data_IF_878205705325
#
_entry.id   IF_878205705325
#
_cell.length_a   1.000
_cell.length_b   1.000
_cell.length_c   1.000
_cell.angle_alpha   90.00
_cell.angle_beta   90.00
_cell.angle_gamma   90.00
#
_symmetry.space_group_name_H-M   'P 1'
#
loop_
_entity.id
_entity.type
_entity.pdbx_description
1 polymer ?
#
# COMPACT_ATOMS: atom_id res chain seq x y z
N UNK A 1 45.99 35.04 -21.51
CA UNK A 1 45.97 34.42 -20.83
C UNK A 1 44.33 33.89 -20.33
N UNK A 2 44.18 32.84 -21.12
CA UNK A 2 42.40 32.57 -20.78
C UNK A 2 42.10 31.26 -20.14
N UNK A 3 41.41 31.60 -19.37
CA UNK A 3 40.55 30.72 -18.71
C UNK A 3 39.10 30.21 -19.26
N UNK A 4 39.66 28.87 -19.38
CA UNK A 4 38.54 28.05 -19.86
C UNK A 4 37.48 27.73 -18.88
N UNK A 5 36.30 28.30 -18.74
CA UNK A 5 34.83 27.96 -18.15
C UNK A 5 34.38 26.39 -18.75
N UNK A 6 34.45 25.39 -17.91
CA UNK A 6 33.89 23.80 -18.50
C UNK A 6 32.23 24.19 -18.03
N UNK A 7 31.78 24.54 -19.19
CA UNK A 7 30.17 23.92 -18.86
C UNK A 7 30.04 22.65 -18.60
N UNK A 8 29.57 22.52 -17.63
CA UNK A 8 28.85 20.94 -17.09
C UNK A 8 27.38 21.23 -17.71
N UNK A 9 27.15 20.62 -19.34
CA UNK A 9 25.44 20.90 -19.36
C UNK A 9 25.01 19.36 -18.62
N UNK A 10 24.04 19.79 -17.79
CA UNK A 10 23.14 18.16 -17.56
C UNK A 10 22.85 17.61 -18.90
N UNK A 11 22.22 16.62 -18.85
CA UNK A 11 21.61 15.60 -19.98
C UNK A 11 20.53 16.18 -20.05
N UNK A 12 19.81 17.05 -21.17
CA UNK A 12 18.37 17.30 -21.21
C UNK A 12 17.58 16.10 -21.45
N UNK A 13 16.63 15.86 -20.72
CA UNK A 13 16.02 14.83 -20.66
C UNK A 13 14.58 15.42 -20.95
N UNK A 14 14.18 16.18 -21.86
CA UNK A 14 13.09 16.95 -22.25
C UNK A 14 12.95 17.66 -23.49
N UNK A 15 12.80 16.64 -24.35
CA UNK A 15 12.49 17.09 -25.90
C UNK A 15 12.19 15.56 -26.69
N UNK A 16 10.83 15.54 -25.71
CA UNK A 16 10.06 13.98 -26.41
C UNK A 16 8.90 15.14 -27.37
N UNK A 17 9.56 14.32 -29.05
CA UNK A 17 8.69 15.06 -30.10
C UNK A 17 7.58 14.53 -29.68
N UNK A 18 6.17 15.38 -29.66
CA UNK A 18 4.64 14.80 -29.40
C UNK A 18 4.45 13.88 -30.45
N UNK A 19 4.49 14.50 -31.80
CA UNK A 19 4.48 13.02 -32.58
C UNK A 19 4.99 11.99 -32.75
N UNK A 20 6.05 11.92 -32.03
CA UNK A 20 6.92 10.49 -32.18
C UNK A 20 6.02 10.04 -30.40
N UNK A 21 5.58 10.26 -29.63
CA UNK A 21 5.38 10.21 -28.96
C UNK A 21 3.70 9.45 -28.91
N UNK A 22 3.07 10.24 -29.57
CA UNK A 22 1.72 9.74 -30.45
C UNK A 22 1.56 8.71 -31.00
N UNK A 23 2.86 8.30 -32.09
CA UNK A 23 2.92 7.32 -32.90
C UNK A 23 3.67 5.82 -32.08
N UNK A 24 4.73 6.19 -30.96
CA UNK A 24 4.80 4.81 -30.43
C UNK A 24 3.24 4.29 -29.54
N UNK A 25 2.34 5.22 -29.12
CA UNK A 25 1.22 5.92 -28.64
C UNK A 25 0.21 4.37 -29.21
N UNK A 26 0.25 4.40 -30.77
CA UNK A 26 -0.27 3.98 -31.77
C UNK A 26 0.15 3.16 -31.90
N UNK A 27 1.22 2.62 -32.40
CA UNK A 27 1.92 1.50 -32.64
C UNK A 27 1.90 0.35 -31.45
N UNK A 28 1.91 1.18 -30.08
CA UNK A 28 2.00 0.12 -28.78
C UNK A 28 0.40 -0.57 -28.81
N UNK A 29 -0.77 0.46 -29.43
CA UNK A 29 -1.98 0.05 -29.34
C UNK A 29 -2.50 -1.09 -29.91
N UNK A 30 -1.88 -0.77 -31.44
CA UNK A 30 -2.19 -1.67 -32.14
C UNK A 30 -1.14 -3.16 -32.09
N UNK A 31 -0.29 -3.17 -31.30
CA UNK A 31 0.41 -4.46 -30.34
C UNK A 31 -0.09 -5.32 -29.69
N UNK A 32 -0.20 -4.15 -28.47
CA UNK A 32 -0.98 -4.74 -27.31
C UNK A 32 -2.35 -5.02 -27.04
N UNK A 33 -2.72 -4.29 -27.55
CA UNK A 33 -4.33 -4.32 -27.14
C UNK A 33 -5.54 -4.80 -28.35
N UNK A 34 -5.04 -4.71 -29.98
CA UNK A 34 -5.39 -5.23 -31.26
C UNK A 34 -4.74 -6.49 -31.51
N UNK A 35 -3.76 -6.84 -30.66
CA UNK A 35 -2.91 -8.14 -31.25
C UNK A 35 -2.45 -8.35 -32.49
N UNK A 36 -2.20 -7.11 -33.37
CA UNK A 36 -1.64 -7.03 -34.42
C UNK A 36 -0.18 -7.53 -34.32
N UNK A 37 0.44 -8.11 -35.73
CA UNK A 37 1.88 -8.82 -35.71
C UNK A 37 2.70 -6.86 -35.98
N UNK A 38 4.04 -7.36 -35.59
CA UNK A 38 4.76 -5.89 -36.02
C UNK A 38 4.97 -5.85 -37.63
N UNK A 39 4.43 -7.13 -38.54
CA UNK A 39 4.49 -7.00 -39.79
C UNK A 39 3.17 -6.22 -39.97
N UNK A 40 1.76 -6.48 -39.87
CA UNK A 40 0.91 -6.06 -40.28
C UNK A 40 0.61 -4.54 -40.09
N UNK A 41 1.56 -4.14 -38.41
CA UNK A 41 1.52 -2.94 -38.32
C UNK A 41 2.58 -2.10 -39.02
N UNK A 42 3.66 -2.39 -39.50
CA UNK A 42 4.74 -2.24 -40.51
C UNK A 42 3.95 -1.53 -42.03
N UNK A 43 2.87 -2.56 -42.16
CA UNK A 43 1.78 -2.28 -43.73
C UNK A 43 1.04 -1.07 -43.64
N UNK A 44 0.37 -1.20 -42.31
CA UNK A 44 -0.77 -0.23 -41.93
C UNK A 44 -0.23 1.28 -41.84
N UNK A 45 0.95 1.46 -40.99
CA UNK A 45 1.42 3.01 -40.56
C UNK A 45 2.52 3.48 -41.54
N UNK A 46 2.73 2.04 -42.78
CA UNK A 46 4.11 2.78 -43.72
C UNK A 46 5.64 2.53 -43.35
N UNK A 47 5.64 2.07 -41.84
CA UNK A 47 7.06 1.85 -41.38
C UNK A 47 7.22 0.51 -41.84
N UNK A 48 8.73 0.20 -41.62
CA UNK A 48 9.19 -1.03 -41.78
C UNK A 48 9.28 -1.58 -40.32
N UNK A 49 9.28 -3.79 -39.99
CA UNK A 49 8.92 -3.83 -39.26
C UNK A 49 10.12 -3.36 -38.22
N UNK A 50 11.29 -3.43 -38.52
CA UNK A 50 12.37 -2.92 -37.90
C UNK A 50 12.09 -1.76 -37.20
N UNK A 51 11.46 -0.29 -37.70
CA UNK A 51 11.07 1.13 -36.91
C UNK A 51 9.87 0.79 -35.75
N UNK A 52 8.64 -0.79 -36.55
CA UNK A 52 8.04 -0.95 -35.25
C UNK A 52 8.62 -1.51 -34.34
N UNK A 53 9.40 -2.37 -34.36
CA UNK A 53 9.86 -3.13 -33.08
C UNK A 53 10.67 -2.07 -31.90
N UNK A 54 11.68 -0.91 -32.60
CA UNK A 54 11.90 -0.19 -32.15
C UNK A 54 11.12 0.94 -31.15
N UNK A 55 10.09 1.48 -32.02
CA UNK A 55 9.27 2.24 -31.19
C UNK A 55 8.37 1.63 -30.31
N UNK A 56 8.09 0.28 -29.94
CA UNK A 56 8.06 -0.47 -29.18
C UNK A 56 8.90 -0.94 -27.89
N UNK A 57 10.03 -0.53 -28.59
CA UNK A 57 11.05 -0.75 -27.06
C UNK A 57 10.93 0.73 -26.71
N UNK A 58 11.31 1.70 -27.63
CA UNK A 58 10.95 3.38 -26.94
C UNK A 58 10.10 3.30 -25.90
N UNK A 59 8.74 2.79 -26.26
CA UNK A 59 7.73 3.06 -25.46
C UNK A 59 7.53 2.75 -24.46
N UNK A 60 8.36 1.36 -24.22
CA UNK A 60 8.43 0.94 -22.61
C UNK A 60 9.45 2.01 -21.95
N UNK A 61 10.97 1.93 -22.98
CA UNK A 61 11.89 3.33 -21.88
C UNK A 61 11.65 3.82 -21.45
N UNK A 62 10.73 5.04 -22.67
CA UNK A 62 10.24 6.37 -21.90
C UNK A 62 8.39 6.30 -21.13
N UNK A 63 7.95 5.03 -20.60
CA UNK A 63 7.00 4.90 -20.00
C UNK A 63 5.30 4.74 -20.09
N UNK A 64 5.67 4.83 -21.75
CA UNK A 64 4.00 4.94 -22.45
C UNK A 64 3.74 3.27 -22.50
N UNK A 65 4.09 2.36 -22.44
CA UNK A 65 4.16 0.98 -22.52
C UNK A 65 4.66 0.75 -20.85
N UNK A 66 3.40 0.10 -20.05
CA UNK A 66 4.22 -0.76 -18.76
C UNK A 66 3.77 -1.95 -18.75
N UNK A 67 4.57 -2.75 -18.83
CA UNK A 67 4.75 -4.56 -18.96
C UNK A 67 4.69 -4.56 -17.38
N UNK A 68 3.90 -5.58 -17.17
CA UNK A 68 4.06 -6.27 -15.71
C UNK A 68 3.67 -7.24 -16.60
N UNK A 69 5.04 -8.40 -15.30
CA UNK A 69 4.53 -9.70 -15.53
C UNK A 69 4.78 -9.96 -14.19
N UNK A 70 3.55 -10.55 -13.43
CA UNK A 70 2.77 -11.09 -11.81
C UNK A 70 3.00 -12.89 -12.14
N UNK A 71 3.60 -13.48 -11.37
CA UNK A 71 4.00 -14.56 -10.71
C UNK A 71 3.05 -15.08 -10.39
N UNK A 72 1.71 -15.76 -11.26
CA UNK A 72 0.89 -16.67 -10.21
C UNK A 72 1.14 -17.41 -9.16
N UNK A 73 1.76 -17.23 -8.20
CA UNK A 73 2.28 -17.71 -6.83
C UNK A 73 0.61 -18.61 -6.68
N UNK A 74 0.81 -19.84 -5.92
CA UNK A 74 0.05 -20.46 -5.87
C UNK A 74 -0.71 -20.49 -4.02
N UNK A 75 -1.52 -20.34 -3.97
CA UNK A 75 -2.08 -20.44 -2.64
C UNK A 75 -1.95 -21.51 -1.75
N UNK A 76 -1.56 -21.48 -0.27
CA UNK A 76 -1.42 -22.79 0.28
C UNK A 76 -3.15 -23.13 1.09
N UNK A 77 -3.36 -23.74 0.95
CA UNK A 77 -4.83 -24.12 1.25
C UNK A 77 -4.53 -24.59 3.19
N UNK A 78 -3.77 -25.46 2.83
CA UNK A 78 -3.13 -26.12 4.70
C UNK A 78 -2.95 -25.42 5.63
N UNK A 79 -1.77 -24.41 5.30
CA UNK A 79 -1.64 -23.24 5.89
C UNK A 79 -2.69 -22.06 6.29
N UNK A 80 -3.46 -21.63 5.32
CA UNK A 80 -4.75 -20.95 5.87
C UNK A 80 -5.98 -21.72 6.43
N UNK A 81 -5.93 -22.67 6.35
CA UNK A 81 -6.98 -23.69 7.42
C UNK A 81 -6.35 -23.60 9.00
N UNK A 82 -4.84 -23.57 9.07
CA UNK A 82 -4.16 -23.82 10.09
C UNK A 82 -4.67 -22.56 11.07
N UNK A 83 -3.64 -21.31 10.14
CA UNK A 83 -3.65 -19.84 10.68
C UNK A 83 -5.28 -19.48 10.97
N UNK A 84 -6.54 -20.08 10.19
CA UNK A 84 -7.99 -19.62 10.42
C UNK A 84 -7.80 -20.17 11.80
N UNK A 85 -7.65 -21.75 11.92
CA UNK A 85 -8.49 -22.56 13.26
C UNK A 85 -7.24 -21.95 14.03
N UNK A 86 -6.20 -21.54 14.47
CA UNK A 86 -5.20 -21.20 15.66
C UNK A 86 -5.45 -19.88 16.16
N UNK A 87 -5.75 -18.89 15.06
CA UNK A 87 -5.86 -17.60 15.57
C UNK A 87 -7.27 -17.15 15.42
N UNK A 88 -8.04 -18.02 14.91
CA UNK A 88 -9.81 -17.73 14.79
C UNK A 88 -9.64 -16.44 13.85
N UNK A 89 -9.06 -16.48 12.89
CA UNK A 89 -8.95 -15.44 11.45
C UNK A 89 -10.62 -16.62 10.91
N UNK A 90 -10.89 -14.84 10.17
CA UNK A 90 -12.12 -15.69 9.07
C UNK A 90 -12.12 -16.17 8.07
N UNK A 91 -10.74 -15.40 7.67
CA UNK A 91 -9.87 -15.66 6.05
C UNK A 91 -8.47 -15.56 6.47
N UNK A 92 -7.77 -16.36 6.23
CA UNK A 92 -6.22 -16.52 5.71
C UNK A 92 -6.27 -16.94 4.23
N UNK A 93 -4.84 -16.15 3.45
CA UNK A 93 -4.40 -15.75 2.41
C UNK A 93 -3.04 -15.96 2.51
N UNK A 94 -2.54 -17.30 2.30
CA UNK A 94 -1.27 -17.14 2.09
C UNK A 94 -0.32 -17.70 0.86
N UNK A 95 0.03 -16.73 0.49
CA UNK A 95 0.96 -17.27 -0.65
C UNK A 95 2.26 -17.72 -0.82
N UNK A 96 2.88 -18.75 -1.87
CA UNK A 96 4.07 -19.49 -1.54
C UNK A 96 4.80 -18.20 -1.79
N UNK A 97 5.78 -18.85 -1.21
CA UNK A 97 7.21 -17.59 -1.34
C UNK A 97 7.90 -17.74 -3.12
N UNK A 98 9.20 -17.03 -3.10
CA UNK A 98 9.66 -16.76 -4.45
C UNK A 98 10.56 -16.30 -4.00
N UNK A 99 11.06 -16.11 -2.81
CA UNK A 99 12.72 -15.49 -2.30
C UNK A 99 12.74 -14.45 -2.70
N UNK A 100 11.78 -13.42 -3.19
CA UNK A 100 11.77 -12.22 -3.99
C UNK A 100 10.73 -11.27 -3.02
N UNK A 101 11.12 -10.64 -2.22
CA UNK A 101 9.99 -10.02 -1.30
C UNK A 101 9.35 -8.62 -2.46
N UNK A 102 10.04 -8.26 -3.56
CA UNK A 102 9.11 -7.66 -4.23
C UNK A 102 7.51 -8.10 -5.17
N UNK A 103 8.30 -9.43 -5.45
CA UNK A 103 7.53 -10.39 -5.80
C UNK A 103 6.39 -10.66 -5.00
N UNK A 104 6.69 -10.97 -4.04
CA UNK A 104 5.35 -11.57 -2.99
C UNK A 104 4.95 -10.51 -2.49
N UNK A 105 5.49 -9.51 -2.71
CA UNK A 105 4.14 -8.43 -1.76
C UNK A 105 3.01 -7.86 -3.38
N UNK A 106 3.52 -7.83 -4.56
CA UNK A 106 3.06 -7.89 -5.65
C UNK A 106 1.65 -9.00 -5.54
N UNK A 107 2.32 -10.32 -5.35
CA UNK A 107 0.62 -11.16 -5.46
C UNK A 107 0.15 -11.34 -4.00
N UNK A 108 0.54 -11.11 -3.16
CA UNK A 108 -0.17 -10.73 -1.66
C UNK A 108 -1.42 -9.94 -1.64
N UNK A 109 -0.68 -8.90 -2.21
CA UNK A 109 -1.61 -7.71 -2.51
C UNK A 109 -2.26 -7.92 -3.32
N UNK A 110 -2.22 -8.09 -4.69
CA UNK A 110 -2.96 -8.82 -5.59
C UNK A 110 -4.40 -9.58 -4.83
N UNK A 111 -3.77 -10.80 -4.28
CA UNK A 111 -4.36 -11.47 -3.75
C UNK A 111 -5.55 -10.87 -2.52
N UNK A 112 -5.13 -10.61 -2.00
CA UNK A 112 -5.63 -9.31 -0.93
C UNK A 112 -7.18 -8.09 -1.38
N UNK A 113 -6.44 -7.57 -2.46
CA UNK A 113 -7.53 -6.87 -3.38
C UNK A 113 -8.48 -7.75 -4.01
N UNK A 114 -8.44 -9.01 -4.24
CA UNK A 114 -8.72 -9.88 -5.48
C UNK A 114 -10.14 -10.58 -3.95
N UNK A 115 -9.70 -10.62 -3.02
CA UNK A 115 -10.69 -10.98 -1.87
C UNK A 115 -11.53 -9.60 -1.39
N UNK A 116 -11.04 -8.33 -1.34
CA UNK A 116 -11.55 -6.94 -0.69
C UNK A 116 -12.93 -7.10 -1.86
N UNK A 117 -12.55 -7.26 -3.50
CA UNK A 117 -13.67 -6.93 -4.30
C UNK A 117 -14.31 -8.12 -4.31
N UNK A 118 -14.42 -9.18 -4.04
CA UNK A 118 -15.27 -10.72 -3.76
C UNK A 118 -16.08 -10.58 -2.67
N UNK A 119 -16.34 -9.42 -2.05
CA UNK A 119 -16.84 -9.77 -0.46
C UNK A 119 -18.11 -9.63 -0.97
N UNK A 120 -19.47 -10.03 0.11
CA UNK A 120 -20.51 -10.02 -0.04
C UNK A 120 -21.15 -10.14 1.20
N UNK A 121 -22.23 -9.29 0.62
CA UNK A 121 -22.78 -7.93 0.40
C UNK A 121 -21.02 -7.26 0.20
N UNK A 122 -21.26 -6.26 -1.09
CA UNK A 122 -20.14 -5.25 -1.02
C UNK A 122 -20.46 -4.34 -0.46
N UNK A 123 -19.44 -3.85 0.79
CA UNK A 123 -19.27 -3.19 1.07
C UNK A 123 -19.78 -1.47 0.64
N UNK A 124 -20.41 -1.10 1.17
CA UNK A 124 -20.39 0.45 1.11
C UNK A 124 -19.38 1.27 1.45
N UNK A 125 -18.97 0.99 2.57
CA UNK A 125 -17.73 2.02 2.96
C UNK A 125 -16.55 1.29 3.60
N UNK A 126 -15.04 1.96 3.01
CA UNK A 126 -14.24 1.06 3.52
C UNK A 126 -13.14 1.65 4.06
N UNK A 127 -12.35 1.74 5.15
CA UNK A 127 -11.54 2.03 5.82
C UNK A 127 -10.12 1.71 5.67
N UNK A 128 -9.16 2.64 4.87
CA UNK A 128 -8.02 1.87 4.53
C UNK A 128 -6.77 3.29 4.94
N UNK A 129 -5.48 2.32 5.18
CA UNK A 129 -4.29 2.82 5.98
C UNK A 129 -3.50 3.46 4.65
N UNK A 130 -2.78 4.81 5.44
CA UNK A 130 -1.80 4.89 3.76
C UNK A 130 -0.78 4.01 3.88
N UNK A 131 0.60 3.70 3.49
CA UNK A 131 1.42 3.52 2.54
C UNK A 131 1.75 2.33 1.66
N UNK A 132 3.28 2.05 1.18
CA UNK A 132 3.91 1.42 0.17
C UNK A 132 2.81 0.08 -0.21
N UNK A 133 2.66 -0.68 0.80
CA UNK A 133 1.62 -2.09 0.63
C UNK A 133 0.21 -1.85 -0.06
N UNK A 134 -0.49 -0.55 0.76
CA UNK A 134 -1.57 -0.13 0.15
C UNK A 134 -1.82 0.25 -1.26
N UNK A 135 -0.18 1.24 -1.28
CA UNK A 135 -0.74 1.72 -2.90
C UNK A 135 -0.91 0.74 -3.90
N UNK A 136 0.33 -0.32 -3.67
CA UNK A 136 0.39 -1.70 -4.38
C UNK A 136 -0.93 -2.16 -4.36
N UNK A 137 -1.24 -2.81 -3.47
CA UNK A 137 -2.90 -3.40 -2.91
C UNK A 137 -4.09 -2.68 -3.97
N UNK A 138 -4.33 -1.32 -4.01
CA UNK A 138 -5.04 0.02 -5.09
C UNK A 138 -4.47 -0.36 -6.20
N UNK A 139 -3.64 -0.69 -7.04
CA UNK A 139 -3.13 -1.05 -8.25
C UNK A 139 -4.23 -2.35 -8.50
N UNK A 140 -3.98 -3.21 -7.98
CA UNK A 140 -4.68 -4.35 -8.02
C UNK A 140 -6.02 -4.90 -8.01
N UNK A 141 -6.82 -4.07 -7.68
CA UNK A 141 -8.05 -3.82 -7.56
C UNK A 141 -8.75 -3.24 -9.37
N UNK A 142 -9.21 -4.71 -9.14
CA UNK A 142 -10.20 -4.60 -10.67
C UNK A 142 -10.85 -3.47 -10.69
N UNK A 143 -11.36 -2.98 -12.35
CA UNK A 143 -11.90 -1.84 -12.62
C UNK A 143 -13.42 -2.02 -11.96
N UNK A 144 -13.93 -1.05 -11.20
CA UNK A 144 -15.42 -1.13 -10.97
C UNK A 144 -15.62 -2.02 -9.38
N UNK A 145 -14.53 -2.56 -8.77
CA UNK A 145 -14.90 -3.12 -8.16
C UNK A 145 -15.47 -3.42 -7.11
N UNK A 146 -15.79 -2.29 -6.63
CA UNK A 146 -17.26 -2.05 -6.02
C UNK A 146 -17.98 -0.94 -6.48
N UNK A 147 -18.83 -0.76 -7.01
CA UNK A 147 -19.17 0.53 -7.95
C UNK A 147 -20.15 1.50 -7.03
N UNK A 148 -19.26 2.41 -7.08
CA UNK A 148 -19.60 3.75 -5.67
C UNK A 148 -19.24 3.73 -4.59
N UNK A 149 -18.22 2.81 -3.81
CA UNK A 149 -17.55 2.69 -3.09
C UNK A 149 -17.69 4.19 -2.39
N UNK A 150 -17.58 4.31 -1.19
CA UNK A 150 -17.15 5.32 -0.14
C UNK A 150 -15.83 4.87 0.66
N UNK A 151 -14.99 5.23 0.36
CA UNK A 151 -13.33 4.89 1.03
C UNK A 151 -12.96 6.01 1.71
N UNK A 152 -12.56 5.85 3.16
CA UNK A 152 -12.05 6.49 3.76
C UNK A 152 -10.76 6.42 4.41
N UNK A 153 -10.14 7.43 4.78
CA UNK A 153 -8.64 7.23 5.37
C UNK A 153 -8.73 7.32 6.64
N UNK A 154 -8.24 5.93 7.46
CA UNK A 154 -7.89 5.51 8.71
C UNK A 154 -7.15 6.42 9.37
N UNK A 155 -6.10 7.27 8.92
CA UNK A 155 -5.48 7.87 9.98
C UNK A 155 -5.17 9.31 8.90
N UNK A 156 -4.05 9.77 9.56
CA UNK A 156 -4.17 11.21 9.43
C UNK A 156 -3.27 11.28 8.21
N UNK A 157 -2.91 12.37 7.41
CA UNK A 157 -2.01 12.54 5.93
C UNK A 157 -0.97 12.22 6.56
N UNK A 158 0.01 11.80 5.54
CA UNK A 158 1.53 11.91 5.48
C UNK A 158 2.36 13.03 5.66
N UNK A 159 2.94 13.88 6.12
CA UNK A 159 3.65 15.47 5.75
C UNK A 159 4.78 14.63 4.49
N UNK A 160 4.46 15.84 4.02
CA UNK A 160 4.60 16.43 2.59
C UNK A 160 5.73 16.59 1.75
N UNK A 161 6.81 16.21 2.54
CA UNK A 161 8.12 16.86 2.23
C UNK A 161 8.81 16.28 1.21
N UNK A 162 8.84 14.95 1.12
CA UNK A 162 9.08 13.94 -0.15
C UNK A 162 8.75 12.65 -0.75
N UNK A 163 7.39 11.93 0.16
CA UNK A 163 7.07 10.83 -0.53
C UNK A 163 5.76 10.99 -0.98
N UNK A 164 4.88 12.67 -0.98
CA UNK A 164 3.57 13.31 -1.13
C UNK A 164 2.87 12.64 -2.16
N UNK A 165 3.45 12.84 -3.92
CA UNK A 165 2.35 12.00 -4.75
C UNK A 165 1.96 10.61 -4.20
N UNK A 166 2.68 10.09 -3.81
CA UNK A 166 2.62 8.43 -4.27
C UNK A 166 1.32 8.03 -2.87
N UNK A 167 1.65 8.13 -1.74
CA UNK A 167 0.76 8.20 -0.30
C UNK A 167 -0.21 8.66 0.14
N UNK A 168 -0.28 9.75 -0.30
CA UNK A 168 -1.30 10.83 0.36
C UNK A 168 -2.57 10.48 -1.13
N UNK A 169 -2.62 9.42 -1.86
CA UNK A 169 -3.74 9.49 -2.53
C UNK A 169 -4.19 7.77 -2.46
N UNK A 170 -4.01 6.84 -1.14
CA UNK A 170 -4.54 5.97 -1.31
C UNK A 170 -5.89 5.66 -1.29
N UNK A 171 -6.93 6.11 -0.71
CA UNK A 171 -7.87 6.03 -0.17
C UNK A 171 -8.78 7.14 -1.82
N UNK A 172 -8.05 7.77 -2.46
CA UNK A 172 -8.52 8.09 -3.68
C UNK A 172 -8.46 6.74 -4.50
N UNK A 173 -6.91 6.16 -4.54
CA UNK A 173 -6.81 5.33 -5.75
C UNK A 173 -8.14 4.05 -5.60
N UNK A 174 -8.21 3.19 -4.25
CA UNK A 174 -9.13 2.72 -4.19
C UNK A 174 -10.64 3.38 -4.35
N UNK A 175 -11.24 4.44 -4.39
CA UNK A 175 -12.56 5.11 -4.61
C UNK A 175 -12.46 4.86 -6.03
N UNK A 176 -11.56 5.56 -6.70
CA UNK A 176 -11.16 5.77 -8.55
C UNK A 176 -11.31 4.14 -8.90
N UNK A 177 -10.75 3.18 -8.31
CA UNK A 177 -11.28 1.58 -9.05
C UNK A 177 -12.21 1.48 -8.80
N UNK A 178 -13.06 1.86 -7.99
CA UNK A 178 -14.20 1.30 -7.59
C UNK A 178 -15.85 2.44 -8.19
N UNK A 179 -15.09 3.40 -9.15
CA UNK A 179 -16.06 4.20 -9.32
C UNK A 179 -16.48 5.09 -8.18
N UNK A 180 -15.94 5.37 -7.14
CA UNK A 180 -16.44 5.81 -5.79
C UNK A 180 -16.14 6.74 -5.63
N UNK A 181 -16.35 7.50 -4.48
CA UNK A 181 -15.79 8.72 -3.80
C UNK A 181 -14.52 8.35 -2.82
N UNK A 182 -13.65 8.87 -2.42
CA UNK A 182 -12.60 9.30 -1.19
C UNK A 182 -13.24 10.45 -0.23
N UNK A 183 -12.71 10.08 0.76
CA UNK A 183 -12.87 10.86 2.63
C UNK A 183 -11.54 10.98 3.01
N UNK A 184 -11.17 11.88 2.96
CA UNK A 184 -9.30 11.83 3.48
C UNK A 184 -9.45 12.74 4.83
N UNK A 185 -8.35 12.19 5.52
CA UNK A 185 -8.53 13.20 6.68
C UNK A 185 -6.95 14.48 7.13
N UNK A 186 -8.01 15.09 6.86
CA UNK A 186 -7.24 16.65 5.97
C UNK A 186 -5.88 16.91 7.34
N UNK A 187 -5.42 16.15 8.04
CA UNK A 187 -4.79 16.65 9.21
C UNK A 187 -3.16 15.58 9.23
N UNK A 188 -2.22 16.29 9.97
CA UNK A 188 -0.77 15.43 9.97
C UNK A 188 -1.17 14.10 10.57
N UNK A 189 -0.55 12.81 10.39
CA UNK A 189 -0.33 11.87 11.40
C UNK A 189 -0.34 11.45 12.79
N UNK A 190 0.76 12.67 12.94
CA UNK A 190 1.55 12.92 14.17
C UNK A 190 1.53 14.43 14.27
N UNK A 191 1.11 15.18 15.05
CA UNK A 191 1.06 16.42 15.23
C UNK A 191 2.38 16.31 16.63
N UNK A 192 2.51 18.23 16.37
CA UNK A 192 3.59 18.66 17.59
C UNK A 192 3.35 18.27 18.71
N UNK A 193 1.84 18.33 19.74
CA UNK A 193 1.89 18.20 20.77
C UNK A 193 0.42 17.06 20.67
N UNK A 194 0.39 16.79 22.47
CA UNK A 194 -1.62 16.35 22.39
C UNK A 194 -2.66 17.24 22.48
N UNK A 195 -2.27 18.53 22.85
CA UNK A 195 -3.50 19.86 23.12
C UNK A 195 -3.80 19.86 21.08
N UNK A 196 -2.62 19.67 20.77
CA UNK A 196 -3.18 20.26 19.36
C UNK A 196 -4.18 19.29 18.51
N UNK A 197 -3.98 17.54 18.74
CA UNK A 197 -4.61 16.71 18.71
C UNK A 197 -5.95 16.72 19.40
N UNK A 198 -6.05 17.41 20.22
CA UNK A 198 -7.50 17.57 20.74
C UNK A 198 -8.37 18.61 20.24
N UNK A 199 -7.62 19.64 20.20
CA UNK A 199 -8.15 20.70 19.20
C UNK A 199 -8.67 20.57 18.08
N UNK A 200 -7.92 19.62 17.17
CA UNK A 200 -8.58 18.74 15.95
C UNK A 200 -9.71 17.82 15.59
N UNK A 201 -8.90 17.44 16.84
CA UNK A 201 -10.25 16.36 16.97
C UNK A 201 -11.66 16.91 17.78
N UNK A 202 -11.86 17.86 17.69
CA UNK A 202 -12.94 18.81 18.35
C UNK A 202 -13.58 19.45 16.92
N UNK A 203 -12.97 19.61 16.00
CA UNK A 203 -12.82 20.11 14.73
C UNK A 203 -14.37 19.53 14.27
N UNK A 204 -15.24 19.99 13.72
CA UNK A 204 -16.27 19.53 12.90
C UNK A 204 -15.96 18.75 12.06
N UNK A 205 -15.01 19.14 10.91
CA UNK A 205 -15.03 18.74 9.79
C UNK A 205 -13.89 17.55 10.32
N UNK A 206 -12.84 17.33 11.35
CA UNK A 206 -11.86 16.53 11.43
C UNK A 206 -12.78 15.10 12.19
N UNK A 207 -13.62 15.65 13.58
CA UNK A 207 -14.85 14.40 13.79
C UNK A 207 -15.66 13.68 13.43
N UNK A 208 -16.08 14.68 11.80
CA UNK A 208 -16.78 13.71 11.09
C UNK A 208 -16.01 13.05 9.92
N UNK A 209 -14.68 12.95 9.89
CA UNK A 209 -13.81 12.16 9.02
C UNK A 209 -13.53 10.89 10.30
N UNK A 210 -13.23 11.09 11.29
CA UNK A 210 -12.94 10.16 12.50
C UNK A 210 -14.10 8.98 12.63
N UNK A 211 -15.43 9.61 12.85
CA UNK A 211 -16.51 8.69 12.65
C UNK A 211 -17.16 8.10 11.80
N UNK A 212 -17.13 8.86 10.32
CA UNK A 212 -16.92 7.86 9.33
C UNK A 212 -15.95 6.46 8.99
N UNK A 213 -14.58 6.90 9.48
CA UNK A 213 -13.64 5.92 9.94
C UNK A 213 -13.67 4.97 10.73
N UNK A 214 -14.36 4.91 12.00
CA UNK A 214 -15.01 4.38 13.11
C UNK A 214 -16.07 3.63 12.67
N UNK A 215 -16.97 4.14 12.07
CA UNK A 215 -18.24 3.56 11.39
C UNK A 215 -18.11 2.54 10.46
N UNK A 216 -16.67 2.68 9.78
CA UNK A 216 -16.36 1.35 8.34
C UNK A 216 -16.42 0.14 8.94
N UNK A 217 -17.09 -0.70 8.07
CA UNK A 217 -17.21 -2.44 8.73
C UNK A 217 -16.05 -2.61 7.89
N UNK A 218 -15.04 -2.47 7.51
CA UNK A 218 -14.16 -2.91 6.70
C UNK A 218 -12.79 -1.95 6.70
N UNK A 219 -11.97 -2.29 7.31
CA UNK A 219 -10.49 -1.66 7.61
C UNK A 219 -9.77 -2.61 6.80
N UNK A 220 -8.95 -1.79 5.45
CA UNK A 220 -7.42 -2.40 4.97
C UNK A 220 -6.20 -1.88 5.59
N UNK A 221 -5.59 -2.65 6.26
CA UNK A 221 -4.38 -1.76 6.60
C UNK A 221 -2.94 -2.76 6.21
N UNK A 222 -1.80 -1.97 6.58
CA UNK A 222 -0.41 -2.76 6.52
C UNK A 222 0.07 -2.79 7.99
N UNK A 223 0.86 -3.04 8.91
CA UNK A 223 1.46 -2.95 9.58
C UNK A 223 3.26 -2.86 8.94
N UNK A 224 3.40 -1.88 10.04
CA UNK A 224 4.83 -0.83 9.88
C UNK A 224 5.98 -1.74 10.52
N UNK A 225 6.90 -1.55 10.28
CA UNK A 225 8.28 -2.63 10.16
C UNK A 225 8.66 -1.48 11.37
N UNK A 226 9.64 -1.82 12.12
CA UNK A 226 10.23 -1.08 13.31
C UNK A 226 12.00 -0.95 13.05
N UNK A 227 11.81 0.19 11.44
CA UNK A 227 12.69 0.10 11.19
C UNK A 227 13.52 1.43 10.31
N UNK A 228 14.85 1.96 10.44
CA UNK A 228 14.77 3.22 9.81
C UNK A 228 14.38 3.69 8.38
N UNK A 229 14.03 2.74 7.70
CA UNK A 229 13.57 2.50 6.26
C UNK A 229 11.80 2.68 6.40
N UNK A 230 11.13 2.49 7.34
CA UNK A 230 9.92 2.66 7.97
C UNK A 230 9.61 4.08 7.31
N UNK A 231 8.14 4.32 6.76
CA UNK A 231 7.14 5.27 6.28
C UNK A 231 7.48 6.51 7.34
N UNK A 232 7.07 5.80 8.56
CA UNK A 232 7.05 7.27 9.12
C UNK A 232 8.92 8.15 9.64
N UNK A 233 9.71 7.33 9.04
CA UNK A 233 11.15 7.96 9.84
C UNK A 233 11.41 8.80 8.02
N UNK A 234 10.95 8.15 6.93
CA UNK A 234 11.25 8.55 5.76
C UNK A 234 10.30 9.94 5.47
N UNK A 235 9.53 10.22 6.69
CA UNK A 235 8.05 11.33 6.57
C UNK A 235 8.34 12.26 7.40
N UNK A 236 9.34 11.89 8.40
CA UNK A 236 9.79 12.65 9.32
C UNK A 236 9.34 13.11 10.74
N UNK A 237 8.43 11.72 10.98
CA UNK A 237 7.45 11.83 12.49
C UNK A 237 8.03 11.69 13.42
N UNK A 238 9.47 10.29 13.05
CA UNK A 238 9.91 9.65 14.45
C UNK A 238 11.40 9.86 13.10
N UNK A 239 12.79 10.11 14.14
CA UNK A 239 13.87 9.75 13.74
C UNK A 239 14.54 8.24 14.35
N UNK A 240 15.72 8.58 13.49
CA UNK A 240 16.35 6.88 14.03
C UNK A 240 16.75 6.91 15.61
N UNK A 241 17.06 7.87 16.45
CA UNK A 241 17.00 7.95 18.08
C UNK A 241 15.79 7.71 18.12
N UNK A 242 14.59 8.13 18.07
CA UNK A 242 13.32 7.71 18.53
C UNK A 242 12.69 6.85 17.98
N UNK A 243 13.35 5.59 17.19
CA UNK A 243 13.54 4.51 16.63
C UNK A 243 14.18 3.25 17.40
N UNK A 244 14.90 3.88 17.96
CA UNK A 244 16.50 2.98 18.64
C UNK A 244 15.40 2.92 20.00
N UNK A 245 15.06 3.81 20.35
CA UNK A 245 14.57 3.84 22.05
C UNK A 245 12.73 3.30 22.04
N UNK A 246 12.12 3.51 20.65
CA UNK A 246 11.00 2.47 20.45
C UNK A 246 11.77 1.05 21.00
N UNK A 247 12.55 0.29 20.20
CA UNK A 247 12.79 -0.96 20.28
C UNK A 247 13.40 -1.30 21.67
N UNK A 248 14.05 -0.66 22.45
CA UNK A 248 14.78 -0.53 23.66
C UNK A 248 13.68 -0.70 24.92
N UNK A 249 12.29 0.02 24.61
CA UNK A 249 11.17 -0.24 25.26
C UNK A 249 10.31 -1.47 24.61
N UNK A 250 10.04 -2.49 24.06
CA UNK A 250 10.12 -3.54 23.06
C UNK A 250 8.92 -3.30 22.22
N UNK A 251 9.11 -2.27 21.64
CA UNK A 251 8.17 -1.95 20.59
C UNK A 251 8.76 -3.08 19.38
N UNK A 252 7.57 -3.69 18.46
CA UNK A 252 8.08 -4.52 17.10
C UNK A 252 7.56 -4.12 16.17
N UNK A 253 6.62 -2.82 15.63
CA UNK A 253 6.85 -2.42 14.61
C UNK A 253 5.23 -1.49 15.32
N UNK A 254 4.93 -0.88 14.18
CA UNK A 254 3.20 -0.12 14.28
C UNK A 254 1.72 -0.45 13.31
N UNK A 255 1.06 0.01 14.29
CA UNK A 255 -0.20 -0.36 13.66
C UNK A 255 -1.24 1.34 13.77
N UNK A 256 -1.54 1.41 12.55
CA UNK A 256 -1.68 2.80 12.24
C UNK A 256 -1.24 4.19 12.65
N UNK A 257 0.40 4.23 12.63
CA UNK A 257 0.83 5.12 12.84
C UNK A 257 1.11 5.03 14.66
N UNK A 258 0.84 3.70 15.55
CA UNK A 258 1.02 3.96 16.99
C UNK A 258 2.26 2.39 17.45
N UNK A 259 3.06 2.68 17.77
CA UNK A 259 4.08 1.98 18.22
C UNK A 259 3.66 0.70 19.34
N UNK A 260 3.54 -0.95 18.94
CA UNK A 260 2.75 -1.47 19.37
C UNK A 260 4.17 -2.40 20.03
N UNK A 261 4.17 -3.36 21.22
CA UNK A 261 4.60 -4.64 21.74
C UNK A 261 4.46 -5.64 21.36
N UNK A 262 4.68 -6.88 21.68
CA UNK A 262 4.80 -8.26 21.27
C UNK A 262 3.18 -8.46 21.60
N UNK A 263 2.81 -8.15 22.91
CA UNK A 263 1.08 -8.20 23.16
C UNK A 263 0.37 -7.27 21.94
N UNK A 264 0.36 -6.14 21.38
CA UNK A 264 0.04 -5.74 20.89
C UNK A 264 -0.43 -4.07 21.93
N UNK A 265 0.23 -3.89 22.78
CA UNK A 265 -0.04 -2.82 23.49
C UNK A 265 0.95 -1.63 22.86
N UNK A 266 0.09 -0.17 23.06
CA UNK A 266 1.39 0.80 22.86
C UNK A 266 1.93 0.89 23.76
N UNK A 267 3.41 1.46 23.19
CA UNK A 267 4.50 1.47 24.41
C UNK A 267 5.36 2.82 24.28
N UNK A 268 4.64 3.25 23.47
CA UNK A 268 5.42 4.63 23.49
C UNK A 268 3.69 5.69 23.80
N UNK A 269 3.34 5.93 24.59
CA UNK A 269 1.91 7.04 25.25
C UNK A 269 2.25 8.19 25.02
N UNK A 270 3.32 8.71 24.57
CA UNK A 270 3.47 10.44 24.93
C UNK A 270 3.74 10.32 22.80
N UNK A 271 4.02 9.44 22.42
CA UNK A 271 3.86 9.93 20.55
C UNK A 271 2.15 9.16 20.09
N UNK A 272 1.85 8.47 20.93
CA UNK A 272 -0.18 8.37 20.98
C UNK A 272 -0.62 9.34 21.22
N UNK A 273 -0.24 9.97 22.27
CA UNK A 273 -0.91 11.11 22.56
C UNK A 273 -1.55 12.24 21.40
N UNK A 274 -0.08 12.44 20.64
CA UNK A 274 -0.51 13.13 19.70
C UNK A 274 -0.45 12.42 17.90
N UNK A 275 -1.08 11.30 17.84
CA UNK A 275 -1.17 10.85 16.83
C UNK A 275 -2.73 10.68 16.23
N UNK A 276 -3.30 10.86 15.59
CA UNK A 276 -4.36 11.38 15.14
C UNK A 276 -4.89 10.10 13.87
N UNK A 277 -6.66 9.67 13.82
CA UNK A 277 -6.57 8.48 13.33
C UNK A 277 -7.05 7.21 14.13
N UNK A 278 -7.87 6.44 13.70
CA UNK A 278 -8.68 5.10 14.08
C UNK A 278 -7.78 4.67 15.00
N UNK A 279 -8.15 4.22 16.22
CA UNK A 279 -7.18 3.76 17.27
C UNK A 279 -6.88 1.87 17.20
N UNK A 280 -6.12 1.05 16.84
CA UNK A 280 -6.06 0.03 16.62
C UNK A 280 -6.89 -0.76 17.72
N UNK A 281 -7.49 -0.44 18.83
CA UNK A 281 -8.52 -1.15 19.58
C UNK A 281 -9.90 -1.02 18.94
N UNK A 282 -9.94 -0.52 17.72
CA UNK A 282 -11.30 -0.36 16.90
C UNK A 282 -11.44 -1.16 15.68
N UNK A 283 -10.20 -1.73 15.35
CA UNK A 283 -10.35 -2.54 14.43
C UNK A 283 -10.56 -3.78 14.98
N UNK A 284 -11.12 -4.36 16.28
CA UNK A 284 -11.78 -5.64 16.43
C UNK A 284 -12.84 -5.23 16.72
N UNK A 285 -13.87 -4.34 16.06
CA UNK A 285 -15.45 -4.08 16.13
C UNK A 285 -15.51 -4.13 14.45
N UNK A 286 -14.27 -4.39 13.28
CA UNK A 286 -14.68 -4.60 11.96
C UNK A 286 -15.47 -5.55 11.74
N UNK A 287 -15.77 -5.63 10.75
CA UNK A 287 -16.33 -6.96 10.52
C UNK A 287 -15.59 -7.57 9.57
N UNK A 288 -14.73 -6.82 8.68
CA UNK A 288 -13.38 -7.20 8.08
C UNK A 288 -12.34 -5.95 8.33
N UNK A 289 -11.28 -6.87 9.36
CA UNK A 289 -10.66 -6.16 9.93
C UNK A 289 -8.89 -6.78 8.75
N UNK A 290 -8.93 -6.29 7.67
CA UNK A 290 -7.65 -6.72 6.58
C UNK A 290 -6.11 -6.39 6.97
N UNK A 291 -5.77 -7.67 7.59
CA UNK A 291 -4.33 -6.93 7.65
C UNK A 291 -3.32 -7.52 6.76
N UNK A 292 -2.71 -6.62 5.70
CA UNK A 292 -1.59 -7.62 5.11
C UNK A 292 -0.04 -6.93 4.93
N UNK A 293 0.58 -8.31 4.96
CA UNK A 293 2.20 -8.22 5.75
C UNK A 293 2.93 -9.02 4.99
N UNK A 294 4.02 -8.80 4.05
CA UNK A 294 4.83 -10.09 3.57
C UNK A 294 6.31 -9.28 4.03
N UNK A 295 7.38 -9.97 4.64
CA UNK A 295 8.55 -10.17 4.99
C UNK A 295 8.81 -10.48 5.84
N UNK A 296 10.39 -10.65 6.72
CA UNK A 296 10.51 -11.37 7.93
C UNK A 296 10.63 -9.70 8.70
N UNK A 297 10.91 -8.46 8.34
CA UNK A 297 10.78 -7.70 8.96
C UNK A 297 9.46 -7.25 10.15
N UNK A 298 8.21 -7.71 9.26
CA UNK A 298 7.13 -7.87 10.16
C UNK A 298 6.36 -8.77 10.91
N UNK A 299 7.15 -9.74 10.86
CA UNK A 299 6.60 -11.09 11.84
C UNK A 299 6.48 -10.72 12.51
N UNK A 300 7.13 -9.86 13.68
CA UNK A 300 7.20 -9.59 15.20
C UNK A 300 5.40 -8.98 14.88
N UNK A 301 5.54 -7.99 14.44
CA UNK A 301 4.05 -6.76 14.64
C UNK A 301 3.42 -7.42 13.90
N UNK A 302 3.03 -9.07 12.65
CA UNK A 302 1.89 -9.37 12.52
C UNK A 302 1.51 -10.55 13.54
N UNK A 303 2.27 -10.75 14.54
CA UNK A 303 2.08 -12.02 15.65
C UNK A 303 1.32 -10.90 16.81
N UNK A 304 1.77 -9.79 16.89
CA UNK A 304 1.32 -8.97 17.86
C UNK A 304 0.31 -8.53 17.49
N UNK A 305 -0.24 -8.26 15.79
CA UNK A 305 -1.65 -8.28 15.93
C UNK A 305 -2.83 -9.71 15.83
N UNK A 306 -2.53 -10.15 15.54
CA UNK A 306 -2.91 -11.81 15.55
C UNK A 306 -3.30 -11.52 17.41
N UNK A 307 -2.54 -11.39 18.12
CA UNK A 307 -2.65 -12.04 19.48
C UNK A 307 -3.98 -10.46 20.12
N UNK A 308 -3.60 -9.27 19.39
CA UNK A 308 -4.58 -8.14 20.04
C UNK A 308 -5.56 -8.21 19.23
N UNK A 309 -6.17 -9.12 18.52
CA UNK A 309 -7.50 -9.58 17.60
C UNK A 309 -7.28 -8.16 16.82
N UNK A 310 -6.65 -7.56 16.35
CA UNK A 310 -6.35 -6.24 15.03
C UNK A 310 -6.89 -6.59 14.08
N UNK A 311 -6.37 -8.04 13.53
CA UNK A 311 -7.13 -8.22 12.13
C UNK A 311 -7.92 -9.57 12.48
N UNK A 312 -9.01 -9.69 11.12
CA UNK A 312 -9.47 -10.82 11.08
C UNK A 312 -9.66 -11.43 10.11
N UNK A 313 -9.03 -11.00 9.24
CA UNK A 313 -8.30 -11.43 7.73
C UNK A 313 -6.90 -11.11 7.40
N UNK A 314 -5.91 -11.93 7.50
CA UNK A 314 -4.26 -11.91 7.12
C UNK A 314 -4.45 -12.42 5.58
N UNK A 315 -4.09 -11.38 5.07
CA UNK A 315 -3.04 -11.86 4.01
C UNK A 315 -1.32 -11.41 3.87
N UNK A 316 -1.18 -12.95 3.32
CA UNK A 316 0.90 -12.83 3.79
C UNK A 316 0.90 -14.10 2.94
N UNK A 317 2.95 -13.90 3.02
CA UNK A 317 3.46 -15.04 2.14
C UNK A 317 3.69 -16.10 3.12
N UNK A 318 4.57 -16.86 2.84
CA UNK A 318 3.89 -18.48 3.13
C UNK A 318 5.25 -18.38 4.03
N UNK A 319 6.68 -17.68 4.26
CA UNK A 319 7.48 -17.59 5.29
C UNK A 319 7.04 -16.87 6.49
N UNK A 320 6.28 -15.92 6.28
CA UNK A 320 5.54 -14.95 7.66
C UNK A 320 4.53 -16.22 8.34
N UNK A 321 3.19 -16.44 7.48
CA UNK A 321 2.38 -17.32 7.73
C UNK A 321 3.31 -19.09 8.96
N UNK A 322 4.70 -19.00 8.39
CA UNK A 322 5.06 -20.48 8.69
C UNK A 322 5.60 -19.99 10.11
N UNK A 323 6.00 -18.58 10.31
CA UNK A 323 7.05 -17.95 11.52
C UNK A 323 5.32 -17.23 12.76
N UNK A 324 4.69 -17.32 12.39
CA UNK A 324 3.03 -16.93 12.92
C UNK A 324 2.53 -18.10 13.65
N UNK A 325 2.81 -19.90 12.62
CA UNK A 325 2.64 -20.74 13.26
C UNK A 325 3.23 -21.77 14.21
N UNK A 326 4.52 -21.11 14.25
CA UNK A 326 5.83 -21.86 14.94
C UNK A 326 5.83 -21.01 16.31
N UNK A 327 5.21 -19.48 16.44
CA UNK A 327 5.72 -18.70 17.01
C UNK A 327 4.35 -17.77 17.87
N UNK A 328 3.59 -18.83 17.59
CA UNK A 328 2.06 -18.10 18.10
C UNK A 328 1.66 -18.26 19.36
N UNK A 329 2.39 -18.93 20.45
CA UNK A 329 1.35 -19.16 21.14
C UNK A 329 2.81 -18.59 22.21
N UNK A 330 4.46 -18.53 21.77
CA UNK A 330 4.65 -17.66 22.78
C UNK A 330 4.48 -16.27 23.41
#
# INVERSE_FOLDING_TARGET
MTSASTNDSLPSRLNSDPQREQLMAQVAKLYYDLERTQGDIAKETGLTRWQVARLLREAREVGIVRIEIIPRSPRLPHLEAEMQRRFGLREAIVLASSGDEDVELNVVTQAAGRYLAGLQPPPQLVGVSWGRTMIKMAQWLPPRWNDGVHVVLLNGAINIRNVAEQTNNVAERFAHAGNGHATLLPVPAMLGSERTREALEQDHIVADVLRIADEAPVACFSMGELSERSVLVESGYVDAAIMRDLEKRGAVGDILGRFVDESGEIVAPELDSRTIGLRPERLRDKAFSIGVCVGESKHRVARACLRARYINVLATDEATARFLLEHGDE
#
